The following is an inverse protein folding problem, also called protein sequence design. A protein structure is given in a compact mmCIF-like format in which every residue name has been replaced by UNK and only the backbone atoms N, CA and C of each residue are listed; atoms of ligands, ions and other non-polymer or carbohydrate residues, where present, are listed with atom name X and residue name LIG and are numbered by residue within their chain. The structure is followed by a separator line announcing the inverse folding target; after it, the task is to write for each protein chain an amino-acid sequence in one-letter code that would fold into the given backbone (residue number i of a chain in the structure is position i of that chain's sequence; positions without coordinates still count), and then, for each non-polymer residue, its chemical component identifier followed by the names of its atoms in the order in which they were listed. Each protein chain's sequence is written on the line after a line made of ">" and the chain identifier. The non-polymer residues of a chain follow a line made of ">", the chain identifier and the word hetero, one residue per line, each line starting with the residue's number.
data_IF_758680226776
#
_entry.id   IF_758680226776
#
_cell.length_a   1.000
_cell.length_b   1.000
_cell.length_c   1.000
_cell.angle_alpha   90.00
_cell.angle_beta   90.00
_cell.angle_gamma   90.00
#
_symmetry.space_group_name_H-M   'P 1'
#
loop_
_entity.id
_entity.type
_entity.pdbx_description
1 polymer ?
#
# COMPACT_ATOMS: atom_id res chain seq x y z
N UNK A 1 17.75 10.10 -8.80
CA UNK A 1 16.86 9.67 -7.81
C UNK A 1 15.20 9.75 -8.43
N UNK A 2 14.35 9.26 -8.98
CA UNK A 2 13.29 9.69 -9.15
C UNK A 2 11.99 9.52 -7.81
N UNK A 3 11.79 10.47 -7.68
CA UNK A 3 10.74 10.49 -6.28
C UNK A 3 9.74 9.67 -7.20
N UNK A 4 9.20 8.87 -6.09
CA UNK A 4 8.11 7.96 -6.64
C UNK A 4 6.58 9.02 -6.35
N UNK A 5 5.64 9.37 -7.41
CA UNK A 5 4.44 9.40 -7.43
C UNK A 5 3.40 8.77 -7.52
N UNK A 6 2.15 10.00 -7.39
CA UNK A 6 1.04 8.96 -7.43
C UNK A 6 0.48 8.93 -8.86
N UNK A 7 -0.88 8.52 -8.97
CA UNK A 7 -1.60 8.04 -10.16
C UNK A 7 -1.97 9.73 -10.75
N UNK A 8 -1.39 10.94 -10.18
CA UNK A 8 -1.66 12.26 -10.69
C UNK A 8 -0.84 12.48 -11.33
N UNK A 9 0.50 11.74 -11.08
CA UNK A 9 2.27 12.38 -10.99
C UNK A 9 2.44 13.74 -10.28
N UNK A 10 2.04 13.17 -8.85
CA UNK A 10 2.47 14.44 -7.67
C UNK A 10 3.24 13.56 -6.92
N UNK A 11 4.24 14.01 -5.68
CA UNK A 11 4.47 13.09 -4.77
C UNK A 11 3.70 12.38 -4.20
N UNK A 12 4.38 11.04 -3.41
CA UNK A 12 3.47 10.23 -3.13
C UNK A 12 3.24 10.51 -1.48
N UNK A 13 1.75 10.53 -0.96
CA UNK A 13 1.27 10.94 0.12
C UNK A 13 1.00 9.66 1.29
N UNK A 14 1.29 10.13 2.74
CA UNK A 14 1.32 9.33 3.29
C UNK A 14 0.21 8.76 3.47
N UNK A 15 -0.13 6.70 3.37
CA UNK A 15 -1.66 6.57 3.37
C UNK A 15 -1.95 6.22 5.06
N UNK A 16 -1.01 5.93 5.93
CA UNK A 16 -1.06 5.59 6.89
C UNK A 16 0.15 5.22 8.05
N UNK A 17 0.12 5.83 9.24
CA UNK A 17 0.99 6.01 10.01
C UNK A 17 0.77 5.16 11.26
N UNK A 18 -0.38 5.10 11.98
CA UNK A 18 -0.82 3.76 12.99
C UNK A 18 -1.33 3.09 12.95
N UNK A 19 -1.38 1.23 12.51
CA UNK A 19 0.03 1.32 12.24
C UNK A 19 0.97 1.76 10.81
N UNK A 20 2.00 1.76 10.60
CA UNK A 20 2.76 2.09 9.60
C UNK A 20 2.61 1.24 8.23
N UNK A 21 1.77 1.70 7.45
CA UNK A 21 1.28 0.84 6.27
C UNK A 21 2.82 0.94 4.98
N UNK A 22 2.89 -0.02 3.66
CA UNK A 22 3.32 0.11 3.10
C UNK A 22 4.97 -0.65 3.03
N UNK A 23 5.33 -1.45 1.78
CA UNK A 23 6.10 -3.09 1.80
C UNK A 23 7.22 -2.09 2.98
N UNK A 24 7.83 -1.28 2.36
CA UNK A 24 9.36 -0.45 3.24
C UNK A 24 8.86 0.33 4.48
N UNK A 25 7.39 -0.27 5.30
CA UNK A 25 7.17 0.56 6.29
C UNK A 25 7.17 1.73 6.65
N UNK A 26 7.29 2.87 5.63
CA UNK A 26 7.39 4.12 5.58
C UNK A 26 6.26 4.86 5.75
N UNK A 27 5.19 4.31 5.83
CA UNK A 27 4.00 4.90 5.55
C UNK A 27 3.04 5.26 4.25
N UNK A 28 4.16 4.76 3.12
CA UNK A 28 3.50 5.59 1.76
C UNK A 28 3.45 3.90 0.97
N UNK A 29 2.76 3.96 -0.56
CA UNK A 29 2.72 2.88 -1.34
C UNK A 29 3.97 2.91 -1.80
N UNK A 30 4.79 3.09 -1.30
CA UNK A 30 6.26 2.96 -2.76
C UNK A 30 6.54 1.83 -2.95
N UNK A 31 7.14 1.64 -4.00
CA UNK A 31 7.66 0.02 -4.29
C UNK A 31 8.83 -0.11 -4.62
N UNK A 32 9.20 -1.75 -4.93
CA UNK A 32 10.29 -1.54 -5.61
C UNK A 32 10.84 -3.32 -6.18
N UNK A 33 11.89 -3.61 -6.57
CA UNK A 33 12.30 -4.86 -6.83
C UNK A 33 12.10 -5.87 -6.23
N UNK A 34 11.99 -5.31 -4.72
CA UNK A 34 11.87 -6.68 -3.57
C UNK A 34 10.48 -7.07 -3.36
N UNK A 35 9.74 -5.81 -3.82
CA UNK A 35 7.70 -5.86 -3.46
C UNK A 35 7.10 -6.56 -4.79
N UNK A 36 7.32 -8.16 -4.75
CA UNK A 36 6.80 -9.27 -5.67
C UNK A 36 5.39 -9.02 -5.51
N UNK A 37 4.57 -8.30 -4.36
CA UNK A 37 3.35 -7.87 -4.11
C UNK A 37 2.55 -7.04 -4.26
N UNK A 38 3.51 -6.07 -5.37
CA UNK A 38 3.06 -4.66 -5.73
C UNK A 38 1.99 -4.06 -4.78
N UNK A 39 2.66 -3.67 -3.27
CA UNK A 39 1.70 -2.72 -2.44
C UNK A 39 1.60 -0.89 -3.08
N UNK A 40 1.12 -1.13 -4.07
CA UNK A 40 1.00 0.36 -5.02
C UNK A 40 -0.25 1.15 -4.17
N UNK A 41 -0.89 0.44 -3.93
CA UNK A 41 -2.91 0.95 -3.67
C UNK A 41 -2.78 1.05 -2.30
N UNK A 42 -2.91 2.39 -2.56
CA UNK A 42 -3.53 2.78 -0.30
C UNK A 42 -5.31 2.94 -0.81
N UNK A 43 -5.53 1.96 0.47
CA UNK A 43 -6.91 1.75 0.73
C UNK A 43 -7.54 1.96 1.86
N UNK A 44 -8.83 2.54 1.83
CA UNK A 44 -9.33 2.42 3.68
C UNK A 44 -10.00 1.32 3.06
N UNK A 45 -9.64 0.19 4.47
CA UNK A 45 -10.51 -1.12 4.38
C UNK A 45 -11.44 -1.25 5.16
N UNK A 46 -12.53 -1.82 4.91
CA UNK A 46 -13.82 -2.09 5.80
C UNK A 46 -13.99 -3.29 5.98
N UNK A 47 -14.38 -3.88 7.00
CA UNK A 47 -14.69 -5.05 7.67
C UNK A 47 -15.10 -6.46 6.44
N UNK A 48 -16.00 -5.97 5.67
CA UNK A 48 -16.73 -6.85 4.72
C UNK A 48 -15.55 -6.71 3.75
N UNK A 49 -14.36 -6.08 3.31
CA UNK A 49 -12.78 -6.32 2.89
C UNK A 49 -12.24 -6.97 3.67
N UNK A 50 -11.97 -7.23 4.47
CA UNK A 50 -11.11 -7.75 5.54
C UNK A 50 -11.43 -9.29 5.55
N UNK A 51 -12.62 -9.52 5.64
CA UNK A 51 -13.53 -10.70 5.69
C UNK A 51 -13.48 -11.86 4.19
N UNK A 52 -13.45 -10.68 3.09
CA UNK A 52 -13.28 -11.07 1.80
C UNK A 52 -11.70 -11.50 1.52
N UNK A 53 -11.20 -10.66 2.12
CA UNK A 53 -9.06 -11.33 1.58
C UNK A 53 -8.56 -11.92 2.85
N UNK A 54 -9.63 -12.64 3.85
CA UNK A 54 -9.33 -13.29 4.86
C UNK A 54 -9.45 -14.73 4.28
N UNK A 55 -10.30 -15.02 3.56
CA UNK A 55 -10.65 -16.06 3.13
C UNK A 55 -10.72 -16.29 1.38
N UNK A 56 -9.85 -14.92 0.94
CA UNK A 56 -9.42 -15.40 -0.49
C UNK A 56 -7.74 -15.07 -0.40
N UNK A 57 -6.76 -15.82 -1.62
CA UNK A 57 -5.46 -15.24 -0.84
C UNK A 57 -5.11 -13.52 -1.48
N UNK A 58 -5.68 -13.06 -0.84
CA UNK A 58 -5.20 -11.48 -1.35
C UNK A 58 -4.17 -10.45 -0.48
N UNK A 59 -2.96 -10.17 -0.32
CA UNK A 59 -1.60 -9.66 0.77
C UNK A 59 -2.48 -8.22 0.90
N UNK A 60 -3.18 -7.89 2.39
CA UNK A 60 -3.22 -6.39 2.79
C UNK A 60 -2.11 -6.27 3.68
N UNK A 61 -1.20 -5.04 3.10
CA UNK A 61 -0.28 -4.88 3.65
C UNK A 61 -0.24 -3.47 4.70
#
# INVERSE_FOLDING_TARGET
>A
MTTPQNVLGRPLQVCGEFPKTGYYRTGTCQTGPQDTGSHVVCAQVTEGFLTFTATNAFCVS
#
